data_IF_388377652866
#
_entry.id   IF_388377652866
#
_cell.length_a   1.000
_cell.length_b   1.000
_cell.length_c   1.000
_cell.angle_alpha   90.00
_cell.angle_beta   90.00
_cell.angle_gamma   90.00
#
_symmetry.space_group_name_H-M   'P 1'
#
loop_
_entity.id
_entity.type
_entity.pdbx_description
1 polymer ?
#
# COMPACT_ATOMS: atom_id res chain seq x y z
N UNK A 1 10.93 -13.51 -13.97
CA UNK A 1 12.12 -12.97 -13.31
C UNK A 1 12.28 -13.89 -11.98
N UNK A 2 10.57 -13.23 -10.96
CA UNK A 2 10.74 -13.47 -9.70
C UNK A 2 11.18 -14.86 -8.95
N UNK A 3 10.19 -15.67 -9.76
CA UNK A 3 10.02 -17.26 -9.65
C UNK A 3 11.69 -17.67 -9.67
N UNK A 4 12.56 -16.79 -10.33
CA UNK A 4 14.02 -17.93 -11.26
C UNK A 4 14.83 -17.31 -10.36
N UNK A 5 14.74 -16.26 -9.70
CA UNK A 5 15.25 -15.19 -8.69
C UNK A 5 15.03 -16.63 -7.30
N UNK A 6 14.02 -16.11 -6.73
CA UNK A 6 14.18 -17.46 -5.58
C UNK A 6 14.43 -18.65 -5.44
N UNK A 7 14.54 -19.42 -6.74
CA UNK A 7 15.20 -20.68 -7.10
C UNK A 7 16.40 -20.41 -6.80
N UNK A 8 17.03 -19.66 -7.57
CA UNK A 8 19.04 -19.03 -7.35
C UNK A 8 18.82 -19.24 -5.72
N UNK A 9 18.35 -18.51 -5.77
CA UNK A 9 18.26 -17.91 -3.69
C UNK A 9 18.38 -19.72 -3.12
N UNK A 10 18.03 -20.34 -3.50
CA UNK A 10 17.81 -22.04 -2.94
C UNK A 10 16.87 -21.56 -1.87
N UNK A 11 15.75 -20.87 -2.23
CA UNK A 11 14.49 -20.69 -0.92
C UNK A 11 13.91 -21.99 -0.73
N UNK A 12 13.63 -22.47 0.82
CA UNK A 12 13.13 -23.66 0.50
C UNK A 12 12.12 -23.97 0.46
N UNK A 13 11.28 -24.90 -0.14
CA UNK A 13 10.19 -25.19 -1.07
C UNK A 13 8.99 -24.84 -0.40
N UNK A 14 7.77 -24.28 -0.22
CA UNK A 14 6.57 -23.84 0.39
C UNK A 14 6.68 -22.62 1.78
N UNK A 15 8.02 -21.99 1.55
CA UNK A 15 8.63 -20.67 1.76
C UNK A 15 7.90 -19.58 1.43
N UNK A 16 8.00 -19.41 0.05
CA UNK A 16 7.16 -18.52 -0.68
C UNK A 16 6.42 -18.94 -2.14
N UNK A 17 5.31 -18.99 -1.92
CA UNK A 17 4.16 -19.39 -2.92
C UNK A 17 3.36 -17.98 -3.71
N UNK A 18 3.48 -18.40 -5.14
CA UNK A 18 3.12 -17.78 -5.97
C UNK A 18 1.69 -17.50 -6.63
N UNK A 19 0.65 -17.63 -6.21
CA UNK A 19 -0.64 -17.88 -6.79
C UNK A 19 -1.23 -16.77 -7.90
N UNK A 20 -2.02 -17.22 -9.17
CA UNK A 20 -2.23 -16.37 -9.97
C UNK A 20 -3.89 -15.87 -9.81
N UNK A 21 -4.77 -15.10 -10.19
CA UNK A 21 -6.18 -15.00 -10.12
C UNK A 21 -6.64 -13.65 -9.88
N UNK A 22 -8.19 -13.10 -10.02
CA UNK A 22 -8.10 -12.14 -9.68
C UNK A 22 -8.84 -12.19 -8.54
N UNK A 23 -9.05 -10.70 -8.11
CA UNK A 23 -9.42 -10.15 -6.52
C UNK A 23 -10.52 -11.38 -5.82
N UNK A 24 -11.63 -10.89 -6.43
CA UNK A 24 -12.90 -11.26 -5.77
C UNK A 24 -12.97 -13.04 -5.93
N UNK A 25 -11.95 -13.45 -6.32
CA UNK A 25 -11.83 -14.99 -6.34
C UNK A 25 -10.75 -15.50 -5.41
N UNK A 26 -9.45 -15.45 -6.38
CA UNK A 26 -8.16 -15.64 -5.61
C UNK A 26 -7.66 -14.92 -4.26
N UNK A 27 -7.90 -13.82 -4.36
CA UNK A 27 -7.83 -12.78 -2.90
C UNK A 27 -8.73 -12.86 -2.63
N UNK A 28 -9.78 -13.17 -2.21
CA UNK A 28 -10.82 -13.22 -1.16
C UNK A 28 -10.87 -14.74 -0.69
N UNK A 29 -10.65 -15.80 -1.29
CA UNK A 29 -10.39 -17.12 -0.90
C UNK A 29 -9.09 -16.74 0.32
N UNK A 30 -8.07 -15.94 -0.43
CA UNK A 30 -6.48 -16.05 0.58
C UNK A 30 -7.27 -15.19 1.71
N UNK A 31 -7.90 -14.19 1.94
CA UNK A 31 -8.52 -13.06 2.90
C UNK A 31 -9.05 -14.09 4.00
N UNK A 32 -10.01 -14.53 3.45
CA UNK A 32 -10.71 -15.43 4.17
C UNK A 32 -10.62 -16.70 4.73
N UNK A 33 -9.35 -17.61 4.57
CA UNK A 33 -8.87 -18.77 5.12
C UNK A 33 -8.15 -18.35 6.33
N UNK A 34 -8.53 -19.56 6.84
CA UNK A 34 -8.67 -19.40 8.52
C UNK A 34 -7.01 -19.77 8.96
N UNK A 35 -5.95 -20.50 8.32
CA UNK A 35 -4.73 -20.37 8.53
C UNK A 35 -3.88 -19.39 7.82
N UNK A 36 -4.39 -18.70 6.80
CA UNK A 36 -3.95 -16.73 6.47
C UNK A 36 -4.29 -16.37 7.54
N UNK A 37 -2.44 -15.76 8.84
CA UNK A 37 -2.81 -15.17 10.08
C UNK A 37 -2.43 -13.63 9.82
N UNK A 38 -1.84 -13.28 8.57
CA UNK A 38 -1.13 -11.73 8.19
C UNK A 38 -1.88 -11.42 7.00
N UNK A 39 -2.21 -10.53 6.40
CA UNK A 39 -2.21 -9.98 5.44
C UNK A 39 -2.03 -8.86 5.25
N UNK A 40 -0.92 -7.90 4.36
CA UNK A 40 -0.76 -7.04 3.93
C UNK A 40 -1.13 -6.96 2.55
N UNK A 41 -1.49 -5.70 2.63
CA UNK A 41 -2.25 -5.19 1.02
C UNK A 41 -2.00 -4.14 0.84
N UNK A 42 -1.87 -3.38 -0.51
CA UNK A 42 -1.61 -2.00 -0.74
C UNK A 42 -2.38 -2.20 -2.56
N UNK A 43 -3.19 -1.30 -2.02
CA UNK A 43 -4.58 -0.57 -3.14
C UNK A 43 -5.76 0.47 -3.09
N UNK A 44 -6.82 0.07 -3.71
CA UNK A 44 -7.73 0.73 -3.47
C UNK A 44 -8.57 0.72 -1.81
N UNK A 45 -9.14 1.76 -1.78
CA UNK A 45 -9.64 1.88 -0.47
C UNK A 45 -10.75 1.57 0.02
N UNK A 46 -11.67 0.84 -0.94
CA UNK A 46 -12.96 -0.29 -1.60
C UNK A 46 -12.40 -1.35 -1.30
N UNK A 47 -11.34 -2.00 -1.52
CA UNK A 47 -10.93 -3.34 -1.51
C UNK A 47 -10.33 -3.53 -0.46
N UNK A 48 -9.59 -2.64 0.54
CA UNK A 48 -9.25 -2.21 1.82
C UNK A 48 -10.11 -2.71 2.96
N UNK A 49 -11.35 -1.52 2.63
CA UNK A 49 -12.46 -1.89 3.53
C UNK A 49 -13.15 -3.39 3.31
N UNK A 50 -12.58 -3.78 1.81
CA UNK A 50 -14.04 -5.37 1.77
C UNK A 50 -12.84 -6.15 2.72
N UNK A 51 -11.59 -6.15 2.64
CA UNK A 51 -10.57 -7.27 3.56
C UNK A 51 -11.21 -7.21 4.71
N UNK A 52 -11.29 -5.99 5.15
CA UNK A 52 -11.47 -5.52 6.57
C UNK A 52 -12.97 -5.99 7.54
N UNK A 53 -13.99 -6.15 6.36
CA UNK A 53 -15.06 -6.67 6.66
C UNK A 53 -14.85 -8.22 6.18
N UNK A 54 -13.92 -8.91 5.69
CA UNK A 54 -14.25 -10.22 5.61
C UNK A 54 -13.18 -10.80 6.48
N UNK A 55 -12.44 -10.20 7.16
CA UNK A 55 -11.55 -10.85 8.08
C UNK A 55 -12.33 -9.97 9.41
N UNK A 56 -13.48 -9.44 9.90
CA UNK A 56 -13.74 -9.03 10.90
C UNK A 56 -14.17 -10.26 12.46
N UNK A 57 -13.90 -11.19 11.81
CA UNK A 57 -14.52 -12.59 12.73
C UNK A 57 -13.28 -13.01 13.13
N UNK A 58 -12.00 -12.65 12.39
CA UNK A 58 -10.79 -13.11 13.33
C UNK A 58 -10.02 -11.94 14.01
N UNK A 59 -10.01 -12.15 15.05
CA UNK A 59 -9.51 -10.72 15.91
C UNK A 59 -8.08 -10.94 15.73
N UNK A 60 -7.55 -12.17 15.30
CA UNK A 60 -6.02 -12.62 15.33
C UNK A 60 -5.68 -12.63 14.21
N UNK A 61 -6.21 -12.20 13.00
CA UNK A 61 -5.54 -11.87 11.98
C UNK A 61 -4.82 -10.56 11.66
N UNK A 62 -3.99 -10.46 11.53
CA UNK A 62 -2.94 -9.47 10.98
C UNK A 62 -3.54 -8.52 9.99
N UNK A 63 -3.78 -7.19 9.50
CA UNK A 63 -4.04 -6.36 8.61
C UNK A 63 -3.03 -5.53 8.26
N UNK A 64 -2.37 -5.56 7.57
CA UNK A 64 -1.43 -3.84 7.21
C UNK A 64 -1.58 -3.89 5.73
N UNK A 65 -2.20 -2.37 5.67
CA UNK A 65 -3.34 -1.64 4.76
C UNK A 65 -2.92 -0.77 4.50
N UNK A 66 -1.89 -0.37 3.12
CA UNK A 66 -1.56 0.44 2.24
C UNK A 66 -2.67 0.97 1.16
N UNK A 67 -3.71 2.30 1.78
CA UNK A 67 -4.66 2.45 0.78
C UNK A 67 -4.33 3.99 0.36
N UNK A 68 -5.23 4.69 -0.65
CA UNK A 68 -5.43 6.21 -0.86
C UNK A 68 -5.41 7.20 0.57
N UNK A 69 -4.95 8.13 0.47
CA UNK A 69 -4.54 9.39 1.40
C UNK A 69 -4.72 10.50 0.74
N UNK A 70 -5.13 11.80 1.29
CA UNK A 70 -4.89 13.04 1.10
C UNK A 70 -3.71 13.43 1.58
N UNK A 71 -2.57 12.98 1.68
CA UNK A 71 -1.73 14.31 2.49
C UNK A 71 -1.42 15.67 2.27
N UNK A 72 -1.12 15.84 3.63
CA UNK A 72 -1.08 17.36 3.46
C UNK A 72 0.63 17.77 3.60
N UNK A 73 0.87 19.05 3.16
CA UNK A 73 1.78 19.81 2.94
C UNK A 73 1.48 20.97 3.85
N UNK A 74 2.75 21.10 4.74
CA UNK A 74 2.31 22.47 5.17
C UNK A 74 3.97 23.53 5.17
N UNK A 75 3.32 24.65 5.00
CA UNK A 75 4.32 25.47 4.62
C UNK A 75 4.28 26.68 5.46
N UNK A 76 5.38 26.89 6.62
CA UNK A 76 5.47 28.13 7.20
C UNK A 76 5.99 29.47 6.49
N UNK A 77 5.64 30.49 6.88
CA UNK A 77 5.87 31.57 6.22
C UNK A 77 7.64 32.27 6.28
N UNK A 78 8.16 31.82 7.41
CA UNK A 78 9.35 31.69 7.83
C UNK A 78 10.39 30.77 6.96
N UNK A 79 9.74 30.51 5.67
CA UNK A 79 10.45 29.57 4.67
C UNK A 79 11.47 29.82 3.41
N UNK A 80 12.41 29.47 3.12
CA UNK A 80 12.63 29.75 1.72
C UNK A 80 11.67 29.85 0.87
N UNK A 81 10.93 29.99 0.47
CA UNK A 81 9.68 30.30 -0.56
C UNK A 81 10.49 29.59 -2.09
N UNK A 82 11.38 29.94 -2.67
CA UNK A 82 12.00 28.71 -3.88
C UNK A 82 12.53 27.81 -3.58
N UNK A 83 12.96 27.52 -2.70
CA UNK A 83 12.39 25.91 -2.25
C UNK A 83 11.73 25.00 -1.91
N UNK A 84 10.65 25.76 -0.90
CA UNK A 84 9.18 25.13 -0.41
C UNK A 84 8.57 25.25 -1.95
N UNK A 85 8.69 26.12 -3.00
CA UNK A 85 7.76 26.06 -3.78
C UNK A 85 8.44 24.77 -4.97
N UNK A 86 9.85 24.50 -4.86
CA UNK A 86 10.39 23.34 -5.93
C UNK A 86 9.74 22.49 -5.54
N UNK A 87 10.38 21.84 -3.85
CA UNK A 87 9.88 20.43 -3.11
C UNK A 87 8.41 20.33 -3.26
N UNK A 88 7.86 21.25 -2.86
CA UNK A 88 6.25 21.15 -3.14
C UNK A 88 5.86 20.39 -4.64
N UNK A 89 6.30 20.99 -5.33
CA UNK A 89 6.27 21.25 -6.74
C UNK A 89 6.81 19.23 -7.33
N UNK A 90 8.05 18.65 -6.96
CA UNK A 90 8.29 17.45 -6.72
C UNK A 90 7.39 16.22 -6.12
N UNK A 91 7.34 16.79 -4.80
CA UNK A 91 6.43 15.95 -3.71
C UNK A 91 4.94 15.66 -4.49
N UNK A 92 4.51 16.30 -5.31
CA UNK A 92 2.71 16.71 -5.63
C UNK A 92 3.16 15.56 -6.87
N UNK A 93 3.86 16.07 -8.01
CA UNK A 93 4.35 14.95 -9.41
C UNK A 93 4.92 14.16 -9.55
N UNK A 94 5.74 14.05 -8.53
CA UNK A 94 6.65 12.77 -8.29
C UNK A 94 5.95 11.59 -9.11
N UNK A 95 6.27 10.28 -9.80
CA UNK A 95 5.72 9.74 -10.24
C UNK A 95 4.39 9.52 -11.04
N UNK A 96 4.80 10.79 -11.27
CA UNK A 96 3.14 10.80 -12.18
C UNK A 96 2.01 11.28 -10.94
N UNK A 97 2.46 11.70 -9.53
CA UNK A 97 1.22 11.72 -8.75
C UNK A 97 0.56 10.20 -8.21
N UNK A 98 1.85 9.16 -8.74
CA UNK A 98 1.03 8.12 -8.31
C UNK A 98 1.62 7.37 -7.25
N UNK A 99 1.58 8.32 -5.94
CA UNK A 99 2.43 7.94 -4.95
C UNK A 99 1.53 7.76 -3.14
N UNK A 100 1.46 6.62 -2.58
CA UNK A 100 0.95 6.92 -1.93
C UNK A 100 0.93 7.81 -0.60
N UNK A 101 2.13 8.47 -0.55
CA UNK A 101 2.16 9.94 -0.30
C UNK A 101 2.83 10.91 -0.99
N UNK A 102 1.75 11.59 -1.80
CA UNK A 102 2.32 12.42 -2.91
C UNK A 102 1.82 14.06 -2.00
N UNK A 103 1.80 14.94 -2.04
CA UNK A 103 1.01 16.21 -1.99
C UNK A 103 0.24 15.98 -2.75
N UNK A 104 -1.62 15.94 -1.55
CA UNK A 104 -2.69 16.30 -2.27
C UNK A 104 -3.09 17.38 -1.54
N UNK A 105 -2.74 17.98 -0.38
CA UNK A 105 -3.44 19.34 -0.06
C UNK A 105 -2.12 20.34 0.23
N UNK A 106 -1.95 21.10 -0.09
CA UNK A 106 -1.10 22.41 0.20
C UNK A 106 -1.65 23.43 1.70
N UNK A 107 -1.23 23.45 2.54
CA UNK A 107 -1.47 24.40 3.41
C UNK A 107 -0.39 25.30 3.91
N UNK A 108 -0.56 26.72 3.65
CA UNK A 108 -0.47 27.91 4.61
C UNK A 108 -0.35 28.66 5.54
N UNK A 109 0.70 28.30 6.61
CA UNK A 109 0.67 28.82 7.32
C UNK A 109 1.17 30.28 8.28
#
# INVERSE_FOLDING_TARGET
>A
VLTEIIRQAELPAGVLNIVFGNGPTTGSALVKHSRVKGISFTGGTATGIQIRRDTAGDIYKHLSLELGGKNPTLVFDDVDMQKAVATAALAAFENQGEVCCPLLSLCRF
#
